data_IF_066701767460
#
_entry.id   IF_066701767460
#
_cell.length_a   1.000
_cell.length_b   1.000
_cell.length_c   1.000
_cell.angle_alpha   90.00
_cell.angle_beta   90.00
_cell.angle_gamma   90.00
#
_symmetry.space_group_name_H-M   'P 1'
#
loop_
_entity.id
_entity.type
_entity.pdbx_description
1 polymer ?
#
# COMPACT_ATOMS: atom_id res chain seq x y z
N UNK A 1 -11.21 -14.07 3.63
CA UNK A 1 -11.75 -12.70 2.78
C UNK A 1 -10.75 -12.29 1.66
N UNK A 2 -11.28 -12.30 1.05
CA UNK A 2 -11.05 -11.75 -0.67
C UNK A 2 -10.47 -10.04 -0.67
N UNK A 3 -9.11 -10.32 0.03
CA UNK A 3 -7.75 -9.37 0.32
C UNK A 3 -7.70 -8.90 -1.12
N UNK A 4 -8.75 -8.16 -2.19
CA UNK A 4 -8.76 -7.64 -3.52
C UNK A 4 -8.63 -5.79 -3.01
N UNK A 5 -7.65 -5.37 -3.31
CA UNK A 5 -7.88 -3.91 -3.81
C UNK A 5 -9.22 -3.71 -4.21
N UNK A 6 -10.05 -2.56 -3.97
CA UNK A 6 -11.37 -2.53 -4.20
C UNK A 6 -10.93 -2.15 -5.84
N UNK A 7 -11.91 -2.01 -6.84
CA UNK A 7 -12.12 -1.43 -8.20
C UNK A 7 -11.50 0.13 -8.62
N UNK A 8 -12.35 0.91 -7.94
CA UNK A 8 -12.68 2.33 -8.04
C UNK A 8 -10.85 2.39 -7.42
N UNK A 9 -9.91 2.11 -6.36
CA UNK A 9 -8.70 2.50 -6.17
C UNK A 9 -7.70 2.04 -6.72
N UNK A 10 -7.59 0.85 -7.85
CA UNK A 10 -7.19 0.79 -9.24
C UNK A 10 -7.22 1.16 -10.22
N UNK A 11 -8.50 1.79 -10.21
CA UNK A 11 -9.00 2.58 -11.95
C UNK A 11 -8.86 4.13 -11.26
N UNK A 12 -8.19 4.52 -9.91
CA UNK A 12 -7.49 5.84 -9.68
C UNK A 12 -5.88 5.50 -10.17
N UNK A 13 -5.39 4.68 -9.67
CA UNK A 13 -4.05 4.34 -9.94
C UNK A 13 -3.79 4.49 -11.43
N UNK A 14 -4.37 3.62 -12.38
CA UNK A 14 -4.58 3.52 -13.78
C UNK A 14 -4.62 4.71 -14.11
N UNK A 15 -5.89 5.66 -13.79
CA UNK A 15 -5.75 7.37 -14.61
C UNK A 15 -4.78 7.71 -13.87
N UNK A 16 -4.30 7.92 -12.88
CA UNK A 16 -2.98 8.69 -12.73
C UNK A 16 -1.13 8.58 -13.40
N UNK A 17 -1.34 7.09 -13.27
CA UNK A 17 -0.03 6.44 -14.48
C UNK A 17 -0.18 7.45 -15.95
N UNK A 18 -1.78 6.90 -16.27
CA UNK A 18 -2.03 7.69 -17.25
C UNK A 18 -1.53 9.63 -17.61
N UNK A 19 -1.81 10.00 -16.78
CA UNK A 19 -1.51 11.04 -16.39
C UNK A 19 -0.46 11.74 -16.65
N UNK A 20 0.33 10.93 -15.39
CA UNK A 20 2.03 11.08 -15.90
C UNK A 20 2.53 10.46 -17.07
N UNK A 21 1.65 9.98 -17.80
CA UNK A 21 2.66 9.55 -19.15
C UNK A 21 3.49 8.29 -18.77
N UNK A 22 2.89 7.62 -18.24
CA UNK A 22 4.33 6.36 -17.52
C UNK A 22 2.77 5.48 -17.61
N UNK A 23 3.74 3.81 -17.94
CA UNK A 23 2.74 2.46 -17.53
C UNK A 23 2.74 2.37 -15.69
N UNK A 24 1.63 1.72 -16.01
CA UNK A 24 0.97 1.51 -14.08
C UNK A 24 2.15 0.69 -13.47
N UNK A 25 3.25 0.13 -13.87
CA UNK A 25 4.33 -0.61 -12.99
C UNK A 25 5.02 0.59 -12.56
N UNK A 26 5.69 1.29 -13.97
CA UNK A 26 6.72 2.51 -13.14
C UNK A 26 5.29 3.64 -12.30
N UNK A 27 4.57 3.77 -12.42
CA UNK A 27 3.92 4.35 -11.40
C UNK A 27 3.84 4.27 -10.09
N UNK A 28 3.49 2.89 -10.33
CA UNK A 28 3.69 1.92 -8.68
C UNK A 28 4.93 1.95 -8.09
N UNK A 29 6.08 2.31 -8.91
CA UNK A 29 7.87 2.13 -8.54
C UNK A 29 7.38 3.07 -7.84
N UNK A 30 7.24 4.34 -8.62
CA UNK A 30 7.54 5.36 -8.03
C UNK A 30 6.67 5.80 -6.78
N UNK A 31 5.54 5.28 -6.86
CA UNK A 31 4.55 5.51 -5.27
C UNK A 31 4.94 4.71 -4.35
N UNK A 32 5.52 3.44 -4.53
CA UNK A 32 6.20 2.53 -3.46
C UNK A 32 7.71 3.11 -2.89
N UNK A 33 8.32 3.45 -3.70
CA UNK A 33 9.49 4.00 -3.19
C UNK A 33 9.50 5.67 -3.06
N UNK A 34 8.32 6.52 -3.10
CA UNK A 34 8.06 7.28 -1.91
C UNK A 34 7.38 6.87 -0.72
N UNK A 35 6.91 6.10 -0.71
CA UNK A 35 6.41 4.95 0.34
C UNK A 35 7.44 5.41 1.92
N UNK A 36 8.60 4.52 0.84
CA UNK A 36 9.69 4.12 1.53
C UNK A 36 10.65 5.35 2.08
N UNK A 37 10.21 6.32 1.51
CA UNK A 37 10.43 7.67 2.22
C UNK A 37 9.90 8.09 3.30
N UNK A 38 8.63 7.54 3.47
CA UNK A 38 7.82 8.37 4.89
C UNK A 38 7.67 7.39 5.98
N UNK A 39 8.47 5.98 5.92
CA UNK A 39 8.34 5.01 6.76
C UNK A 39 9.21 5.42 7.54
N UNK A 40 9.10 5.28 8.97
CA UNK A 40 9.74 5.39 10.00
C UNK A 40 10.43 3.87 10.81
N UNK A 41 11.14 3.93 12.18
CA UNK A 41 11.97 2.97 12.82
C UNK A 41 11.29 1.72 12.86
N UNK A 42 10.06 1.93 13.06
CA UNK A 42 9.11 0.63 13.15
C UNK A 42 8.65 -0.22 11.70
N UNK A 43 9.00 0.58 10.21
CA UNK A 43 8.59 0.03 9.18
C UNK A 43 7.12 0.32 8.80
N UNK A 44 6.83 1.48 9.37
CA UNK A 44 5.00 2.06 8.94
C UNK A 44 5.30 3.49 8.72
N UNK A 45 4.32 3.30 7.67
CA UNK A 45 4.15 5.09 7.17
C UNK A 45 3.94 5.67 8.71
N UNK A 46 4.40 7.18 8.46
CA UNK A 46 4.14 8.13 9.55
C UNK A 46 2.84 8.61 9.89
N UNK A 47 1.95 8.51 9.11
CA UNK A 47 0.54 8.41 8.48
C UNK A 47 -0.49 7.21 9.40
N UNK A 48 0.28 6.83 9.45
CA UNK A 48 -0.19 5.14 9.38
C UNK A 48 -0.84 5.30 10.94
N UNK A 49 -1.89 4.79 11.59
CA UNK A 49 -2.51 4.71 12.98
C UNK A 49 -2.02 4.18 13.36
N UNK A 50 -0.94 3.66 14.51
CA UNK A 50 -0.52 2.72 14.99
C UNK A 50 -1.60 1.67 16.25
N UNK A 51 -2.48 2.44 16.65
CA UNK A 51 -3.11 2.16 17.26
C UNK A 51 -4.69 0.90 16.13
N UNK A 52 -4.18 1.00 15.50
CA UNK A 52 -5.16 -0.12 14.75
C UNK A 52 -4.00 -1.06 14.09
N UNK A 53 -3.09 -1.22 14.27
CA UNK A 53 -2.31 -2.52 14.26
C UNK A 53 -2.42 -3.15 15.19
N UNK A 54 -3.05 -4.50 15.00
CA UNK A 54 -3.25 -5.61 16.05
C UNK A 54 -1.99 -5.98 16.81
N UNK A 55 -2.26 -6.35 17.92
CA UNK A 55 -1.50 -6.42 19.29
C UNK A 55 -0.90 -8.17 18.59
N UNK A 56 -1.38 -8.63 18.39
CA UNK A 56 -1.24 -9.95 17.27
C UNK A 56 -1.28 -10.11 16.24
N UNK A 57 -0.57 -10.54 15.15
CA UNK A 57 -1.12 -10.91 13.82
C UNK A 57 -1.39 -12.37 14.23
N UNK A 58 -3.10 -12.56 13.72
CA UNK A 58 -3.15 -13.73 13.85
C UNK A 58 -2.46 -14.75 13.07
N UNK A 59 -1.15 -15.25 13.83
CA UNK A 59 -0.62 -16.60 13.52
C UNK A 59 -1.69 -17.43 13.49
N UNK A 60 -1.69 -17.89 12.02
CA UNK A 60 -2.35 -19.14 11.69
C UNK A 60 -1.89 -20.13 12.15
N UNK A 61 -3.06 -20.78 12.98
CA UNK A 61 -2.86 -21.33 13.91
C UNK A 61 -2.33 -22.58 12.33
N UNK A 62 -1.39 -22.72 12.77
CA UNK A 62 -1.14 -24.39 11.45
C UNK A 62 -1.21 -25.29 12.23
N UNK A 63 -2.79 -26.15 12.00
CA UNK A 63 -2.32 -27.35 11.87
C UNK A 63 -2.38 -28.41 11.30
#
# INVERSE_FOLDING_TARGET
>A
MNTLVPQQDKDFVFDLAKRMGMSTGEAMELFIRHLRTEVDRDGLPVWFNRNAVPEALPIAKAS
#
